data_IF_688102844518
#
_entry.id   IF_688102844518
#
_cell.length_a   1.000
_cell.length_b   1.000
_cell.length_c   1.000
_cell.angle_alpha   90.00
_cell.angle_beta   90.00
_cell.angle_gamma   90.00
#
_symmetry.space_group_name_H-M   'P 1'
#
loop_
_entity.id
_entity.type
_entity.pdbx_description
1 polymer ?
#
# COMPACT_ATOMS: atom_id res chain seq x y z
N UNK A 1 -14.31 21.58 15.75
CA UNK A 1 -15.20 22.13 16.23
C UNK A 1 -16.21 21.66 17.28
N UNK A 2 -16.95 22.24 17.50
CA UNK A 2 -17.85 22.19 18.93
C UNK A 2 -19.17 21.99 18.23
N UNK A 3 -19.97 20.94 18.32
CA UNK A 3 -21.24 20.53 17.50
C UNK A 3 -22.42 21.34 18.89
N UNK A 4 -22.24 22.05 20.29
CA UNK A 4 -22.88 22.63 20.97
C UNK A 4 -23.86 23.11 20.43
N UNK A 5 -23.34 24.39 19.69
CA UNK A 5 -23.97 26.17 19.23
C UNK A 5 -24.85 25.66 18.05
N UNK A 6 -24.50 24.32 17.05
CA UNK A 6 -25.45 23.53 16.25
C UNK A 6 -26.81 23.23 16.81
N UNK A 7 -26.36 22.09 17.66
CA UNK A 7 -27.80 21.25 18.76
C UNK A 7 -28.39 22.39 19.47
N UNK A 8 -27.69 23.63 19.85
CA UNK A 8 -28.86 24.85 21.09
C UNK A 8 -29.47 25.83 19.89
N UNK A 9 -28.74 25.98 18.82
CA UNK A 9 -29.72 25.84 17.75
C UNK A 9 -30.99 25.48 17.46
N UNK A 10 -31.18 24.08 16.96
CA UNK A 10 -32.03 23.24 17.04
C UNK A 10 -33.22 23.14 18.06
N UNK A 11 -32.25 23.52 19.22
CA UNK A 11 -33.36 23.83 20.64
C UNK A 11 -34.04 24.67 20.24
N UNK A 12 -33.47 25.84 20.16
CA UNK A 12 -33.74 27.14 20.31
C UNK A 12 -35.32 27.42 18.78
N UNK A 13 -34.78 26.85 17.81
CA UNK A 13 -35.75 26.94 16.67
C UNK A 13 -37.36 25.86 17.07
N UNK A 14 -36.52 24.56 17.89
CA UNK A 14 -38.20 23.57 18.57
C UNK A 14 -39.08 24.26 19.63
N UNK A 15 -38.04 25.28 20.42
CA UNK A 15 -39.29 26.24 21.58
C UNK A 15 -39.68 27.17 20.32
N UNK A 16 -39.52 27.71 19.57
CA UNK A 16 -40.02 29.37 18.87
C UNK A 16 -41.09 28.50 18.38
N UNK A 17 -40.96 27.02 17.76
CA UNK A 17 -42.02 26.69 16.64
C UNK A 17 -43.32 26.63 17.74
N UNK A 18 -43.47 26.56 19.14
CA UNK A 18 -44.35 26.24 19.93
C UNK A 18 -44.89 27.32 21.10
N UNK A 19 -44.04 28.68 20.59
CA UNK A 19 -44.10 29.38 21.25
C UNK A 19 -45.81 30.08 21.38
N UNK A 20 -46.90 29.47 20.74
CA UNK A 20 -48.02 30.46 20.31
C UNK A 20 -48.94 28.87 20.97
N UNK A 21 -48.70 27.54 21.23
CA UNK A 21 -48.84 26.67 22.13
C UNK A 21 -49.58 26.59 23.24
N UNK A 22 -49.85 25.86 24.05
CA UNK A 22 -50.62 25.66 25.20
C UNK A 22 -49.47 25.59 25.96
N UNK A 23 -49.05 25.88 27.50
CA UNK A 23 -48.67 25.64 28.08
C UNK A 23 -48.34 24.46 28.38
N UNK A 24 -49.04 23.52 28.27
CA UNK A 24 -48.51 22.05 28.20
C UNK A 24 -47.63 21.86 27.18
N UNK A 25 -47.97 22.04 26.01
CA UNK A 25 -46.88 21.99 24.57
C UNK A 25 -45.82 22.70 24.85
N UNK A 26 -45.79 23.64 25.14
CA UNK A 26 -44.34 24.50 25.78
C UNK A 26 -43.41 23.45 26.91
N UNK A 27 -44.08 22.92 27.98
CA UNK A 27 -43.71 22.41 28.79
C UNK A 27 -42.85 20.92 28.39
N UNK A 28 -43.98 20.01 27.56
CA UNK A 28 -43.69 18.69 26.75
C UNK A 28 -42.66 19.17 25.50
N UNK A 29 -42.47 20.20 24.96
CA UNK A 29 -41.44 21.08 24.11
C UNK A 29 -40.05 21.03 24.56
N UNK A 30 -40.29 21.83 25.81
CA UNK A 30 -38.65 21.47 26.88
C UNK A 30 -38.15 20.91 27.21
N UNK A 31 -38.61 19.41 27.72
CA UNK A 31 -38.24 18.35 28.29
C UNK A 31 -37.88 17.98 27.36
N UNK A 32 -38.74 17.40 26.02
CA UNK A 32 -38.23 16.47 24.85
C UNK A 32 -37.05 17.52 24.08
N UNK A 33 -36.78 19.00 24.13
CA UNK A 33 -35.45 19.18 23.19
C UNK A 33 -34.30 19.01 24.10
N UNK A 34 -34.46 18.87 25.55
CA UNK A 34 -33.47 19.05 26.77
C UNK A 34 -33.18 16.88 26.28
N UNK A 35 -34.23 16.38 26.18
CA UNK A 35 -34.17 14.63 26.33
C UNK A 35 -33.20 14.33 24.91
N UNK A 36 -33.58 15.07 23.89
CA UNK A 36 -32.57 15.08 22.44
C UNK A 36 -31.18 15.14 21.90
N UNK A 37 -30.87 16.15 23.01
CA UNK A 37 -29.06 17.10 23.20
C UNK A 37 -28.25 15.96 22.92
N UNK A 38 -28.23 14.23 23.73
CA UNK A 38 -27.23 13.41 23.04
C UNK A 38 -27.52 12.93 22.34
N UNK A 39 -28.96 12.67 21.57
CA UNK A 39 -29.80 11.61 20.17
C UNK A 39 -28.90 12.48 18.98
N UNK A 40 -29.01 13.86 18.80
CA UNK A 40 -28.96 14.85 18.50
C UNK A 40 -27.49 15.10 18.01
N UNK A 41 -26.58 14.75 18.91
CA UNK A 41 -24.84 15.09 18.70
C UNK A 41 -24.89 13.66 17.94
N UNK A 42 -25.05 12.64 18.28
CA UNK A 42 -24.72 10.95 17.36
C UNK A 42 -25.39 11.49 16.16
N UNK A 43 -26.41 11.34 15.98
CA UNK A 43 -26.60 11.85 14.27
C UNK A 43 -25.88 12.66 13.41
N UNK A 44 -25.66 13.92 14.36
CA UNK A 44 -24.44 15.05 13.38
C UNK A 44 -23.46 14.03 13.36
N UNK A 45 -22.96 13.43 14.36
CA UNK A 45 -21.57 12.24 14.16
C UNK A 45 -21.67 11.52 13.25
N UNK A 46 -22.74 10.71 12.82
CA UNK A 46 -22.95 9.86 11.62
C UNK A 46 -22.98 10.61 10.55
N UNK A 47 -24.10 11.42 10.25
CA UNK A 47 -24.22 12.42 9.11
C UNK A 47 -22.27 13.39 8.57
N UNK A 48 -21.42 13.59 9.34
CA UNK A 48 -20.11 13.82 9.36
C UNK A 48 -19.39 12.61 8.68
N UNK A 49 -19.22 11.47 9.34
CA UNK A 49 -18.52 10.21 9.22
C UNK A 49 -19.18 9.88 7.89
N UNK A 50 -20.69 9.72 7.45
CA UNK A 50 -20.62 9.68 5.84
C UNK A 50 -20.54 10.59 5.00
N UNK A 51 -20.33 12.11 4.95
CA UNK A 51 -20.47 12.98 4.60
C UNK A 51 -18.56 12.67 4.45
N UNK A 52 -17.63 12.23 5.24
CA UNK A 52 -16.01 12.34 5.05
C UNK A 52 -16.20 10.89 4.09
N UNK A 53 -16.55 9.77 4.40
CA UNK A 53 -17.17 8.82 3.44
C UNK A 53 -17.25 9.05 1.75
N UNK A 54 -17.72 9.98 1.55
CA UNK A 54 -18.30 10.10 0.50
C UNK A 54 -17.27 11.01 -0.28
N UNK A 55 -16.41 12.30 0.63
CA UNK A 55 -15.45 12.82 -0.25
C UNK A 55 -14.25 12.32 -0.40
N UNK A 56 -13.92 10.80 0.66
CA UNK A 56 -12.79 10.22 0.31
C UNK A 56 -12.83 8.79 -0.87
N UNK A 57 -14.30 8.78 -1.48
CA UNK A 57 -14.46 7.51 -1.91
C UNK A 57 -14.23 7.79 -3.75
N UNK A 58 -13.70 9.06 -3.87
CA UNK A 58 -13.37 9.63 -5.03
C UNK A 58 -12.13 10.84 -5.85
N UNK A 59 -11.13 10.74 -3.99
CA UNK A 59 -10.55 11.68 -4.44
C UNK A 59 -9.13 11.19 -3.62
N UNK A 60 -8.21 11.45 -3.86
CA UNK A 60 -6.51 11.18 -3.28
C UNK A 60 -6.87 11.94 -1.90
N UNK A 61 -7.91 12.36 -1.28
CA UNK A 61 -7.43 13.34 -0.11
C UNK A 61 -8.63 12.16 0.42
N UNK A 62 -8.11 11.67 2.13
CA UNK A 62 -8.61 10.85 2.74
C UNK A 62 -8.73 11.92 3.68
N UNK A 63 -10.10 12.09 4.29
CA UNK A 63 -10.98 12.73 5.05
C UNK A 63 -11.61 11.80 6.21
N UNK A 64 -10.28 12.09 7.35
CA UNK A 64 -10.85 10.84 8.88
C UNK A 64 -11.68 12.25 9.73
N UNK A 65 -12.90 11.99 10.70
CA UNK A 65 -13.60 12.48 11.34
C UNK A 65 -13.06 11.87 12.73
N UNK A 66 -12.48 12.95 13.38
CA UNK A 66 -11.26 12.88 15.03
C UNK A 66 -12.10 13.50 16.48
N UNK A 67 -12.42 12.66 16.95
CA UNK A 67 -13.01 12.85 18.13
C UNK A 67 -12.15 13.27 19.64
N UNK A 68 -11.72 14.44 20.22
CA UNK A 68 -10.72 15.15 20.62
C UNK A 68 -11.63 16.00 22.59
N UNK A 69 -11.75 14.95 23.22
CA UNK A 69 -12.83 15.20 23.81
C UNK A 69 -14.54 15.39 23.56
N UNK A 70 -15.25 16.37 23.50
CA UNK A 70 -16.41 16.87 22.75
C UNK A 70 -16.21 17.56 21.44
N UNK A 71 -15.14 18.08 20.98
CA UNK A 71 -14.77 18.64 19.74
C UNK A 71 -14.65 17.64 18.39
N UNK A 72 -15.04 17.64 17.35
CA UNK A 72 -14.52 17.01 16.10
C UNK A 72 -13.67 18.27 14.82
N UNK A 73 -12.80 16.71 15.16
CA UNK A 73 -11.54 17.55 13.86
C UNK A 73 -11.62 16.64 12.91
N UNK A 74 -11.73 17.47 11.42
CA UNK A 74 -11.36 17.13 10.33
C UNK A 74 -9.73 16.78 9.90
N UNK A 75 -9.38 15.50 9.97
CA UNK A 75 -7.84 15.28 9.46
C UNK A 75 -7.97 15.42 7.75
N UNK A 76 -7.41 15.77 7.08
CA UNK A 76 -7.27 15.62 5.83
C UNK A 76 -5.66 15.02 5.68
N UNK A 77 -5.60 13.07 4.52
CA UNK A 77 -4.45 12.92 4.64
C UNK A 77 -4.25 12.88 3.69
N UNK A 78 -3.27 12.85 2.04
CA UNK A 78 -3.14 12.86 1.22
C UNK A 78 -3.00 11.50 1.18
N UNK A 79 -3.95 10.55 0.15
CA UNK A 79 -3.40 9.25 -0.35
C UNK A 79 -1.69 8.97 -0.53
N UNK A 80 -0.96 9.23 0.31
CA UNK A 80 0.47 7.96 -0.23
C UNK A 80 0.10 7.03 -0.79
N UNK A 81 0.45 7.10 -1.63
CA UNK A 81 0.64 5.92 -3.12
C UNK A 81 0.94 4.61 -1.72
N UNK A 82 0.70 3.75 -1.37
CA UNK A 82 0.68 2.49 -0.62
C UNK A 82 1.42 1.98 -1.64
N UNK A 83 2.75 1.52 -1.71
CA UNK A 83 3.74 0.74 -2.60
C UNK A 83 2.55 -1.05 -2.35
N UNK A 84 2.40 -0.97 -3.42
CA UNK A 84 1.62 -2.25 -3.74
C UNK A 84 2.07 -3.46 -2.42
N UNK A 85 1.56 -4.15 -1.52
CA UNK A 85 1.96 -5.03 -0.27
C UNK A 85 2.79 -5.92 -1.07
N UNK A 86 3.32 -6.65 -0.65
CA UNK A 86 4.82 -7.54 -0.76
C UNK A 86 3.80 -8.69 -0.96
N UNK A 87 3.68 -9.08 -2.14
CA UNK A 87 3.25 -10.55 -2.52
C UNK A 87 2.63 -11.44 -1.21
N UNK A 88 2.21 -12.48 -0.33
CA UNK A 88 1.99 -12.86 0.47
C UNK A 88 3.14 -13.90 -0.36
N UNK A 89 3.90 -14.32 0.81
CA UNK A 89 4.94 -15.58 0.63
C UNK A 89 4.07 -16.50 0.09
N UNK A 90 4.61 -17.03 -1.01
CA UNK A 90 4.17 -18.76 -1.27
C UNK A 90 3.79 -19.51 0.06
N UNK A 91 2.94 -20.13 -0.08
CA UNK A 91 2.72 -21.39 1.21
C UNK A 91 3.96 -22.41 1.18
N UNK A 92 4.85 -22.82 1.79
CA UNK A 92 5.96 -23.83 1.28
C UNK A 92 5.43 -24.76 0.75
N UNK A 93 6.29 -25.05 -0.07
CA UNK A 93 5.86 -26.04 -1.51
C UNK A 93 5.85 -27.33 -0.67
N UNK A 94 4.84 -28.09 -1.36
CA UNK A 94 4.19 -29.52 -1.06
C UNK A 94 5.62 -29.94 -1.44
N UNK A 95 6.27 -30.99 -1.01
CA UNK A 95 7.08 -31.57 -1.34
C UNK A 95 7.11 -32.49 -2.85
N UNK A 96 8.31 -32.35 -3.34
CA UNK A 96 8.42 -32.08 -4.74
C UNK A 96 7.68 -33.83 -5.39
N UNK A 97 6.64 -33.32 -6.07
CA UNK A 97 6.41 -34.44 -7.35
C UNK A 97 7.46 -34.69 -8.37
N UNK A 98 8.51 -35.53 -8.41
CA UNK A 98 9.61 -35.60 -9.26
C UNK A 98 9.23 -35.14 -10.68
N UNK A 99 10.06 -35.18 -11.39
CA UNK A 99 9.97 -34.86 -12.88
C UNK A 99 9.71 -33.41 -13.23
N UNK A 100 9.99 -32.63 -13.50
CA UNK A 100 10.52 -31.05 -14.25
C UNK A 100 11.54 -30.15 -14.16
N UNK A 101 12.44 -29.88 -14.53
CA UNK A 101 13.47 -29.26 -14.62
C UNK A 101 12.87 -27.93 -14.34
N UNK A 102 13.34 -27.83 -13.05
CA UNK A 102 12.64 -26.56 -12.34
C UNK A 102 13.66 -25.39 -12.47
N UNK A 103 12.79 -24.43 -13.46
CA UNK A 103 13.44 -22.57 -13.56
C UNK A 103 12.75 -21.65 -12.19
N UNK A 104 13.89 -21.93 -11.36
CA UNK A 104 14.17 -20.56 -10.29
C UNK A 104 13.12 -18.91 -10.56
N UNK A 105 12.54 -18.93 -10.09
CA UNK A 105 11.47 -17.74 -10.17
C UNK A 105 12.57 -16.91 -9.44
N UNK A 106 12.84 -15.27 -10.01
CA UNK A 106 13.55 -14.25 -9.53
C UNK A 106 12.94 -12.68 -9.60
N UNK A 107 12.48 -11.90 -8.76
CA UNK A 107 11.63 -10.70 -9.04
C UNK A 107 13.66 -9.58 -8.23
N UNK A 108 13.73 -9.18 -10.23
CA UNK A 108 14.34 -8.16 -10.39
C UNK A 108 14.16 -6.66 -10.06
N UNK A 109 14.87 -5.99 -9.16
CA UNK A 109 14.27 -4.88 -9.71
C UNK A 109 15.79 -3.31 -10.04
N UNK A 110 15.44 -2.97 -11.40
CA UNK A 110 16.19 -2.26 -12.25
C UNK A 110 16.21 -0.86 -12.13
N UNK A 111 17.03 0.41 -11.90
CA UNK A 111 16.68 1.50 -12.67
C UNK A 111 15.57 1.94 -13.96
N UNK A 112 14.98 2.50 -14.13
CA UNK A 112 14.56 2.72 -14.93
C UNK A 112 15.08 3.27 -16.53
N UNK A 113 16.03 3.55 -16.52
CA UNK A 113 17.40 3.87 -17.37
C UNK A 113 17.86 2.15 -17.95
N UNK A 114 18.01 1.41 -16.89
CA UNK A 114 18.17 0.46 -17.29
C UNK A 114 17.43 -0.63 -18.10
N UNK A 115 16.20 -0.45 -17.27
CA UNK A 115 15.16 -1.64 -18.33
C UNK A 115 15.19 -1.17 -19.32
N UNK A 116 14.62 -0.07 -19.90
CA UNK A 116 14.44 0.61 -20.93
C UNK A 116 15.21 0.26 -22.24
N UNK A 117 16.80 0.61 -21.86
CA UNK A 117 17.80 -0.32 -22.69
C UNK A 117 17.76 -1.34 -23.06
N UNK A 118 17.28 -2.34 -21.83
CA UNK A 118 17.17 -3.74 -21.54
C UNK A 118 16.28 -4.50 -22.71
N UNK A 119 14.52 -3.42 -22.57
CA UNK A 119 13.84 -3.68 -23.46
C UNK A 119 14.02 -3.23 -24.95
N UNK A 120 14.30 -2.62 -25.32
CA UNK A 120 15.38 -1.87 -26.32
C UNK A 120 16.19 -3.13 -27.68
N UNK A 121 17.11 -3.47 -26.40
CA UNK A 121 17.93 -4.76 -27.00
C UNK A 121 17.30 -6.14 -27.66
N UNK A 122 16.16 -6.41 -26.04
CA UNK A 122 15.23 -7.32 -26.62
C UNK A 122 14.34 -7.31 -28.33
N UNK A 123 13.86 -6.16 -28.04
CA UNK A 123 13.11 -5.24 -29.27
C UNK A 123 13.68 -5.35 -30.60
N UNK A 124 15.41 -5.36 -31.04
CA UNK A 124 15.94 -5.44 -31.76
C UNK A 124 16.24 -6.79 -32.02
N UNK A 125 16.50 -7.79 -31.05
CA UNK A 125 16.56 -9.59 -31.17
C UNK A 125 15.47 -10.00 -31.19
N UNK A 126 13.88 -9.27 -31.42
CA UNK A 126 12.75 -9.74 -31.89
C UNK A 126 12.59 -10.98 -30.82
N UNK A 127 13.20 -10.69 -29.46
CA UNK A 127 12.62 -11.72 -28.38
C UNK A 127 12.21 -11.29 -27.46
N UNK A 128 11.85 -12.04 -26.38
CA UNK A 128 11.56 -11.61 -24.90
C UNK A 128 12.57 -10.63 -23.78
N UNK A 129 11.87 -9.73 -22.91
CA UNK A 129 12.88 -9.11 -22.29
C UNK A 129 13.43 -10.34 -21.32
N UNK A 130 12.68 -11.22 -21.02
CA UNK A 130 13.19 -12.52 -20.17
C UNK A 130 14.27 -13.19 -20.76
N UNK A 131 13.47 -13.83 -21.80
CA UNK A 131 14.84 -14.46 -22.56
C UNK A 131 15.66 -13.97 -23.19
N UNK A 132 15.91 -12.09 -23.69
CA UNK A 132 17.09 -11.74 -23.72
C UNK A 132 18.01 -11.46 -22.27
N UNK A 133 17.51 -11.87 -21.36
CA UNK A 133 17.66 -11.15 -20.00
C UNK A 133 18.67 -12.77 -19.33
N UNK A 134 17.99 -13.85 -19.60
CA UNK A 134 18.46 -15.32 -19.30
C UNK A 134 19.99 -15.37 -20.54
N UNK A 135 19.97 -15.38 -21.46
CA UNK A 135 20.75 -14.96 -22.69
C UNK A 135 21.95 -14.23 -21.97
N UNK A 136 21.99 -12.65 -21.83
CA UNK A 136 23.01 -11.80 -21.20
C UNK A 136 23.78 -12.43 -19.85
N UNK A 137 22.77 -13.43 -18.95
CA UNK A 137 23.25 -13.49 -17.85
C UNK A 137 24.36 -14.96 -18.33
N UNK A 138 23.81 -16.01 -19.36
CA UNK A 138 24.65 -16.85 -19.64
C UNK A 138 25.79 -16.48 -20.33
N UNK A 139 25.77 -15.30 -21.58
CA UNK A 139 27.06 -14.94 -21.60
C UNK A 139 27.99 -14.56 -20.81
N UNK A 140 27.68 -14.09 -19.82
CA UNK A 140 28.74 -13.55 -18.85
C UNK A 140 29.79 -14.24 -17.59
N UNK A 141 28.41 -15.40 -17.66
CA UNK A 141 29.38 -16.43 -16.85
C UNK A 141 29.90 -17.49 -17.49
N UNK A 142 29.48 -17.50 -19.00
CA UNK A 142 30.11 -18.61 -20.00
C UNK A 142 31.46 -17.78 -20.35
N UNK A 143 31.35 -16.29 -20.19
CA UNK A 143 32.59 -15.35 -21.13
C UNK A 143 34.08 -15.80 -19.20
N UNK A 144 32.93 -15.85 -18.18
CA UNK A 144 34.22 -15.77 -17.37
C UNK A 144 34.44 -17.46 -16.96
N UNK A 145 33.55 -18.42 -17.62
CA UNK A 145 34.65 -19.34 -17.39
C UNK A 145 35.55 -19.86 -18.36
N UNK A 146 35.61 -18.78 -19.41
CA UNK A 146 36.48 -18.89 -20.36
C UNK A 146 38.03 -17.98 -20.59
N UNK A 147 38.06 -17.59 -19.36
CA UNK A 147 39.68 -16.74 -18.84
C UNK A 147 40.82 -17.75 -19.72
N UNK A 148 41.46 -17.33 -20.63
CA UNK A 148 42.60 -17.88 -21.33
C UNK A 148 43.41 -18.48 -19.97
N UNK A 149 43.64 -19.93 -19.59
CA UNK A 149 44.69 -20.47 -18.81
C UNK A 149 46.04 -20.04 -19.94
N UNK A 150 47.16 -18.80 -19.13
CA UNK A 150 48.13 -18.65 -20.02
C UNK A 150 49.04 -19.73 -19.98
N UNK A 151 49.36 -19.90 -21.79
CA UNK A 151 50.45 -21.61 -21.40
C UNK A 151 51.48 -21.46 -20.97
N UNK A 152 51.87 -21.11 -19.36
CA UNK A 152 52.80 -20.99 -19.24
C UNK A 152 54.05 -22.80 -19.32
N UNK A 153 54.75 -22.38 -20.54
CA UNK A 153 56.19 -23.28 -21.33
C UNK A 153 57.09 -23.46 -20.07
N UNK A 154 57.19 -25.24 -19.44
CA UNK A 154 58.20 -25.72 -20.14
C UNK A 154 59.71 -25.04 -18.12
N UNK A 155 59.59 -26.15 -17.32
CA UNK A 155 60.74 -25.96 -16.39
C UNK A 155 60.85 -27.55 -15.29
N UNK A 156 61.92 -28.05 -15.74
CA UNK A 156 62.34 -29.18 -15.48
C UNK A 156 62.16 -28.91 -13.58
N UNK A 157 62.49 -30.13 -12.75
CA UNK A 157 63.11 -30.49 -11.72
C UNK A 157 63.36 -31.94 -11.22
N UNK A 158 64.25 -32.66 -11.16
CA UNK A 158 64.56 -33.75 -10.72
C UNK A 158 64.36 -33.95 -9.48
N UNK A 159 64.31 -35.02 -9.19
CA UNK A 159 64.88 -35.72 -8.16
C UNK A 159 64.53 -37.20 -7.72
N UNK A 160 65.42 -38.45 -7.60
CA UNK A 160 66.39 -38.72 -6.59
C UNK A 160 65.96 -39.55 -5.55
N UNK A 161 65.70 -40.27 -5.29
CA UNK A 161 67.00 -41.81 -4.44
C UNK A 161 66.18 -42.63 -4.84
N UNK A 162 66.80 -44.27 -4.80
CA UNK A 162 68.07 -44.88 -4.28
C UNK A 162 67.74 -45.40 -3.02
N UNK A 163 67.61 -46.67 -2.47
CA UNK A 163 68.31 -48.17 -2.85
C UNK A 163 67.52 -48.95 -1.96
N UNK A 164 67.25 -50.31 -2.07
CA UNK A 164 68.45 -51.69 -1.76
C UNK A 164 67.76 -53.05 -2.98
#
# INVERSE_FOLDING_TARGET
>A
MDLSPFIDQLRRDLLAAVDTGTDAVRTAAGHLAAALDPAARIVLLDALVSAADELTSGSDVIVDVRLRGRDVVLALQHAVPVPPEPPTPPAPPSPPSEVEEGTARVSLRLPETLKSRAEEAAAIDGISLNTWLVRAAALVLDGSARSPSTPRRRGNRLSGWAAS
#
